data_IF_634008350697
#
_entry.id   IF_634008350697
#
_cell.length_a   1.000
_cell.length_b   1.000
_cell.length_c   1.000
_cell.angle_alpha   90.00
_cell.angle_beta   90.00
_cell.angle_gamma   90.00
#
_symmetry.space_group_name_H-M   'P 1'
#
loop_
_entity.id
_entity.type
_entity.pdbx_description
1 polymer ?
#
# COMPACT_ATOMS: atom_id res chain seq x y z
N UNK A 1 33.84 -1.25 25.77
CA UNK A 1 33.72 0.03 24.98
C UNK A 1 33.06 0.04 23.87
N UNK A 2 31.76 1.02 23.54
CA UNK A 2 31.90 1.98 23.42
C UNK A 2 32.68 2.81 21.92
N UNK A 3 31.66 2.68 20.89
CA UNK A 3 31.39 3.98 20.37
C UNK A 3 29.99 3.93 19.51
N UNK A 4 28.87 4.38 20.23
CA UNK A 4 27.89 4.97 18.76
C UNK A 4 28.52 6.12 18.05
N UNK A 5 27.95 6.27 16.91
CA UNK A 5 28.10 7.15 16.14
C UNK A 5 26.80 7.73 15.28
N UNK A 6 27.05 9.23 16.53
CA UNK A 6 25.45 10.08 16.02
C UNK A 6 25.93 10.85 15.03
N UNK A 7 25.21 11.42 13.90
CA UNK A 7 24.62 12.46 13.32
C UNK A 7 25.97 13.15 13.18
N UNK A 8 26.72 13.93 11.94
CA UNK A 8 26.76 15.39 11.76
C UNK A 8 25.72 15.64 10.21
N UNK A 9 25.21 16.76 10.19
CA UNK A 9 24.58 17.60 9.09
C UNK A 9 25.73 18.62 9.13
N UNK A 10 26.06 18.76 7.93
CA UNK A 10 27.40 20.09 7.35
C UNK A 10 26.43 20.38 6.41
N UNK A 11 25.51 21.52 6.30
CA UNK A 11 25.14 22.21 5.08
C UNK A 11 26.44 23.10 4.30
N UNK A 12 26.56 23.17 2.66
CA UNK A 12 26.93 24.13 2.17
C UNK A 12 26.37 24.56 1.40
N UNK A 13 25.48 26.00 1.18
CA UNK A 13 25.01 26.36 0.13
C UNK A 13 25.77 26.87 -0.86
N UNK A 14 25.84 26.89 -2.28
CA UNK A 14 26.32 27.90 -3.43
C UNK A 14 25.07 27.47 -4.55
N UNK A 15 24.10 28.38 -4.17
CA UNK A 15 22.97 28.27 -5.45
C UNK A 15 23.58 29.58 -6.41
N UNK A 16 24.22 29.60 -7.48
CA UNK A 16 25.03 30.75 -8.83
C UNK A 16 23.69 31.13 -9.30
N UNK A 17 23.11 32.46 -8.48
CA UNK A 17 21.92 33.01 -9.27
C UNK A 17 23.30 33.65 -10.68
N UNK A 18 22.36 32.84 -12.07
CA UNK A 18 22.61 33.49 -12.81
C UNK A 18 21.25 34.13 -13.80
N UNK A 19 21.26 35.73 -13.46
CA UNK A 19 20.43 36.78 -13.74
C UNK A 19 20.15 36.71 -15.33
N UNK A 20 18.75 36.27 -15.83
CA UNK A 20 18.54 36.71 -17.31
C UNK A 20 17.06 36.99 -16.97
N UNK A 21 17.45 38.25 -17.03
CA UNK A 21 15.68 38.89 -17.39
C UNK A 21 15.39 38.78 -18.90
N UNK A 22 14.86 37.75 -19.28
CA UNK A 22 13.98 37.80 -20.64
C UNK A 22 12.74 38.64 -20.23
N UNK A 23 12.47 39.59 -20.47
CA UNK A 23 10.92 40.67 -20.58
C UNK A 23 10.15 39.98 -21.46
N UNK A 24 9.42 38.91 -21.09
CA UNK A 24 7.74 38.70 -21.64
C UNK A 24 6.69 39.38 -21.10
N UNK A 25 6.08 40.79 -21.52
CA UNK A 25 5.13 41.21 -21.39
C UNK A 25 3.92 40.33 -21.80
N UNK A 26 2.89 38.98 -21.11
CA UNK A 26 2.46 38.66 -21.01
C UNK A 26 1.00 39.25 -20.60
N UNK A 27 0.17 39.81 -21.23
CA UNK A 27 -1.17 39.66 -20.75
C UNK A 27 -1.97 38.25 -20.81
N UNK A 28 -1.69 37.86 -19.39
CA UNK A 28 -1.53 36.41 -18.96
C UNK A 28 -3.28 36.58 -18.57
N UNK A 29 -4.73 36.57 -19.58
CA UNK A 29 -5.93 35.98 -18.76
C UNK A 29 -6.20 34.77 -17.96
N UNK A 30 -6.13 34.77 -16.80
CA UNK A 30 -5.82 33.79 -15.70
C UNK A 30 -6.92 32.39 -16.81
N UNK A 31 -6.39 31.42 -16.43
CA UNK A 31 -7.10 30.36 -17.47
C UNK A 31 -7.15 29.49 -15.84
N UNK A 32 -8.91 29.69 -15.90
CA UNK A 32 -9.45 28.98 -14.38
C UNK A 32 -8.88 27.54 -14.55
N UNK A 33 -8.07 27.41 -13.61
CA UNK A 33 -7.62 25.48 -13.47
C UNK A 33 -9.13 25.17 -12.51
N UNK A 34 -10.17 24.19 -13.29
CA UNK A 34 -10.97 23.44 -12.84
C UNK A 34 -10.71 23.14 -11.29
N UNK A 35 -10.74 23.58 -10.38
CA UNK A 35 -10.81 23.18 -8.75
C UNK A 35 -11.70 21.93 -8.56
N UNK A 36 -10.09 21.05 -9.03
CA UNK A 36 -10.87 19.73 -8.47
C UNK A 36 -11.00 19.68 -6.61
N UNK A 37 -12.13 19.52 -6.56
CA UNK A 37 -12.83 20.00 -4.74
C UNK A 37 -12.36 18.79 -3.98
N UNK A 38 -10.90 18.56 -3.46
CA UNK A 38 -10.38 17.43 -2.98
C UNK A 38 -11.72 16.66 -2.59
N UNK A 39 -12.14 15.16 -3.30
CA UNK A 39 -12.56 14.55 -2.44
C UNK A 39 -11.27 13.49 -2.44
N UNK A 40 -11.10 13.61 -1.05
CA UNK A 40 -10.41 13.10 0.09
C UNK A 40 -11.38 11.50 0.01
N UNK A 41 -11.00 10.97 -1.03
CA UNK A 41 -11.72 9.48 -1.61
C UNK A 41 -11.19 8.27 -2.66
N UNK A 42 -10.34 9.24 -2.67
CA UNK A 42 -8.83 8.30 -3.96
C UNK A 42 -7.93 7.44 -3.49
N UNK A 43 -7.77 7.16 -2.19
CA UNK A 43 -6.49 6.48 -1.71
C UNK A 43 -7.44 5.12 -0.54
N UNK A 44 -8.40 5.31 -0.24
CA UNK A 44 -8.90 4.02 0.90
C UNK A 44 -9.56 2.59 0.08
N UNK A 45 -10.44 2.99 -1.36
CA UNK A 45 -10.86 2.61 -2.26
C UNK A 45 -10.63 1.35 -2.63
N UNK A 46 -10.13 0.37 -1.88
CA UNK A 46 -10.26 -1.35 -2.08
C UNK A 46 -9.58 -1.82 -1.85
N UNK A 47 -9.60 -1.81 -0.61
CA UNK A 47 -9.33 -3.09 0.54
C UNK A 47 -10.16 -4.36 0.22
N UNK A 48 -10.12 -5.57 0.64
CA UNK A 48 -10.62 -6.63 0.42
C UNK A 48 -11.88 -6.59 1.02
N UNK A 49 -12.37 -5.44 1.53
CA UNK A 49 -13.77 -5.48 2.25
C UNK A 49 -13.38 -6.16 3.92
N UNK A 50 -12.30 -5.69 4.29
CA UNK A 50 -12.59 -6.68 5.35
C UNK A 50 -12.89 -5.32 6.48
N UNK A 51 -14.49 -5.68 7.74
CA UNK A 51 -14.49 -4.84 8.99
C UNK A 51 -13.45 -4.74 9.81
N UNK A 52 -13.16 -3.62 10.68
CA UNK A 52 -12.39 -3.03 11.67
C UNK A 52 -11.79 -4.31 12.35
N UNK A 53 -13.18 -5.24 12.58
CA UNK A 53 -12.86 -6.47 14.00
C UNK A 53 -12.38 -7.42 13.12
N UNK A 54 -12.06 -7.57 12.27
CA UNK A 54 -11.86 -8.62 11.12
C UNK A 54 -10.17 -8.15 11.11
N UNK A 55 -10.07 -6.78 10.51
CA UNK A 55 -8.64 -6.36 10.67
C UNK A 55 -7.54 -6.57 12.19
N UNK A 56 -8.29 -6.21 12.76
CA UNK A 56 -7.83 -6.31 14.70
C UNK A 56 -7.77 -7.93 14.78
N UNK A 57 -8.34 -8.79 14.76
CA UNK A 57 -8.63 -10.50 14.41
C UNK A 57 -6.70 -10.65 13.71
N UNK A 58 -6.81 -10.39 12.38
CA UNK A 58 -5.72 -10.33 11.63
C UNK A 58 -4.61 -9.95 12.41
N UNK A 59 -4.36 -8.99 12.84
CA UNK A 59 -3.72 -7.89 13.45
C UNK A 59 -2.51 -8.89 14.61
N UNK A 60 -3.42 -9.87 15.83
CA UNK A 60 -3.74 -10.09 16.99
C UNK A 60 -2.81 -11.89 16.37
N UNK A 61 -2.69 -12.24 15.01
CA UNK A 61 -2.50 -13.66 14.76
C UNK A 61 -0.73 -13.53 14.89
N UNK A 62 -0.23 -14.73 15.21
CA UNK A 62 0.90 -14.79 15.40
C UNK A 62 1.60 -14.59 14.13
N UNK A 63 0.79 -14.99 13.18
CA UNK A 63 1.23 -14.62 11.37
C UNK A 63 0.81 -13.09 10.92
N UNK A 64 1.77 -12.20 10.82
CA UNK A 64 1.01 -10.81 10.44
C UNK A 64 0.95 -10.47 9.23
N UNK A 65 1.74 -11.70 8.08
CA UNK A 65 1.49 -11.64 7.21
C UNK A 65 0.03 -11.27 6.32
N UNK A 66 -1.26 -11.98 7.28
CA UNK A 66 -1.90 -11.81 6.70
C UNK A 66 -3.03 -10.40 7.22
N UNK A 67 -2.48 -9.79 8.10
CA UNK A 67 -2.64 -8.24 8.74
C UNK A 67 -2.15 -7.51 7.25
N UNK A 68 -0.64 -7.82 6.93
CA UNK A 68 0.02 -6.85 5.95
C UNK A 68 -1.32 -7.19 4.61
N UNK A 69 -0.76 -8.49 3.87
CA UNK A 69 -2.41 -8.89 3.12
C UNK A 69 -3.25 -8.06 2.85
N UNK A 70 -3.87 -7.81 4.07
CA UNK A 70 -5.24 -6.69 3.89
C UNK A 70 -5.09 -5.20 3.76
N UNK A 71 -3.53 -4.63 4.03
CA UNK A 71 -3.68 -3.40 4.11
C UNK A 71 -2.19 -3.22 3.14
N UNK A 72 -1.46 -3.99 2.29
CA UNK A 72 -0.87 -3.66 1.49
C UNK A 72 -1.18 -4.45 -0.10
N UNK A 73 -1.60 -3.21 -0.65
CA UNK A 73 -2.65 -4.51 -1.98
C UNK A 73 -0.87 -5.18 -3.09
N UNK A 74 -0.07 -4.60 -2.82
CA UNK A 74 0.88 -4.66 -3.66
C UNK A 74 1.68 -5.94 -2.83
N UNK A 75 1.67 -6.22 -1.63
CA UNK A 75 2.24 -7.20 -0.99
C UNK A 75 1.22 -8.48 -1.12
N UNK A 76 0.14 -8.34 -1.16
CA UNK A 76 -1.36 -9.17 -1.32
C UNK A 76 -1.02 -9.97 -2.92
N UNK A 77 -0.69 -9.30 -4.06
CA UNK A 77 -0.37 -9.57 -5.24
C UNK A 77 1.36 -10.67 -5.15
N UNK A 78 1.74 -9.86 -4.76
CA UNK A 78 3.07 -10.83 -4.19
C UNK A 78 3.12 -12.21 -3.63
N UNK A 79 1.96 -12.40 -2.69
CA UNK A 79 1.79 -13.40 -2.16
C UNK A 79 0.92 -14.46 -3.22
N UNK A 80 -0.44 -13.62 -3.48
CA UNK A 80 -0.90 -14.55 -4.17
C UNK A 80 -0.20 -15.17 -5.82
N UNK A 81 1.10 -14.24 -6.41
CA UNK A 81 1.75 -14.87 -6.92
C UNK A 81 2.62 -15.94 -6.66
N UNK A 82 3.12 -16.12 -5.57
CA UNK A 82 3.78 -17.28 -4.94
C UNK A 82 2.63 -18.54 -4.58
N UNK A 83 1.65 -18.26 -4.05
CA UNK A 83 0.44 -19.46 -3.98
C UNK A 83 0.29 -20.16 -5.37
N UNK A 84 0.04 -18.45 -6.35
CA UNK A 84 -0.35 -19.83 -7.69
C UNK A 84 0.51 -20.71 -8.41
N UNK A 85 1.94 -20.61 -7.65
CA UNK A 85 3.19 -21.66 -7.87
C UNK A 85 2.93 -22.62 -7.35
N UNK A 86 2.73 -22.34 -5.91
CA UNK A 86 2.90 -23.55 -4.52
C UNK A 86 1.11 -24.26 -4.55
N UNK A 87 0.39 -23.28 -4.59
CA UNK A 87 -0.79 -23.76 -3.98
C UNK A 87 -1.58 -23.56 -5.39
N UNK A 88 -2.43 -25.15 -5.55
CA UNK A 88 -3.16 -25.16 -7.09
C UNK A 88 -4.54 -25.25 -6.65
N UNK A 89 -5.06 -25.21 -5.58
CA UNK A 89 -6.61 -25.38 -5.46
C UNK A 89 -6.85 -24.16 -4.27
N UNK A 90 -8.28 -23.59 -4.22
CA UNK A 90 -9.04 -22.83 -3.23
C UNK A 90 -8.87 -23.45 -1.83
N UNK A 91 -9.04 -24.57 -2.19
CA UNK A 91 -9.40 -25.43 -0.39
C UNK A 91 -8.04 -25.75 -0.24
N UNK A 92 -7.07 -25.42 -0.79
CA UNK A 92 -5.39 -25.65 -0.22
C UNK A 92 -5.14 -24.45 0.15
N UNK A 93 -5.70 -23.18 -0.52
CA UNK A 93 -5.09 -22.05 0.43
C UNK A 93 -6.46 -21.75 1.30
N UNK A 94 -7.01 -22.30 1.52
CA UNK A 94 -8.47 -22.06 2.29
C UNK A 94 -7.77 -23.04 4.09
N UNK A 95 -7.40 -24.12 3.79
CA UNK A 95 -6.55 -25.01 4.58
C UNK A 95 -5.62 -24.17 5.48
N UNK A 96 -4.57 -24.04 4.53
CA UNK A 96 -3.49 -23.02 5.22
C UNK A 96 -3.62 -22.27 5.76
N UNK A 97 -4.65 -21.14 5.10
CA UNK A 97 -5.23 -20.03 6.03
C UNK A 97 -5.99 -20.60 7.54
N UNK A 98 -6.67 -21.37 7.71
CA UNK A 98 -7.31 -21.80 8.52
C UNK A 98 -5.94 -22.61 9.69
N UNK A 99 -4.71 -23.70 9.39
CA UNK A 99 -4.02 -23.88 10.36
C UNK A 99 -3.17 -22.29 10.52
N UNK A 100 -3.24 -21.42 10.45
CA UNK A 100 -2.60 -20.24 10.60
C UNK A 100 -3.26 -19.40 11.15
N UNK A 101 -4.98 -20.16 11.84
CA UNK A 101 -5.86 -19.20 12.76
C UNK A 101 -6.68 -18.05 12.24
N UNK A 102 -7.00 -18.13 10.93
CA UNK A 102 -7.43 -16.86 10.23
C UNK A 102 -8.95 -17.97 10.15
N UNK A 103 -9.68 -16.63 10.21
CA UNK A 103 -11.29 -17.19 10.56
C UNK A 103 -11.93 -17.13 9.33
N UNK A 104 -13.01 -18.10 8.82
CA UNK A 104 -13.43 -18.44 7.69
C UNK A 104 -14.07 -17.36 7.23
N UNK A 105 -14.23 -16.12 7.83
CA UNK A 105 -15.31 -15.22 7.03
C UNK A 105 -13.63 -14.30 6.57
N UNK A 106 -12.68 -14.11 7.14
CA UNK A 106 -11.22 -13.50 6.53
C UNK A 106 -10.82 -14.59 5.19
N UNK A 107 -11.03 -15.38 5.73
CA UNK A 107 -10.97 -16.78 4.38
C UNK A 107 -11.16 -16.50 3.05
N UNK A 108 -12.86 -15.83 3.26
CA UNK A 108 -13.88 -15.93 2.56
C UNK A 108 -12.97 -14.74 1.29
N UNK A 109 -12.56 -13.65 2.46
CA UNK A 109 -12.35 -12.50 2.05
C UNK A 109 -10.79 -12.79 0.38
N UNK A 110 -10.00 -13.48 1.12
CA UNK A 110 -8.40 -13.78 0.67
C UNK A 110 -8.81 -14.19 -0.65
N UNK A 111 -10.24 -15.48 -0.82
CA UNK A 111 -9.93 -16.31 -1.80
C UNK A 111 -10.63 -15.63 -2.81
N UNK A 112 -11.75 -14.87 -2.30
CA UNK A 112 -12.10 -13.94 -3.49
C UNK A 112 -11.04 -13.31 -4.46
N UNK A 113 -10.58 -12.82 -3.79
CA UNK A 113 -9.46 -12.20 -4.44
C UNK A 113 -8.14 -12.78 -5.06
N UNK A 114 -8.04 -13.63 -4.36
CA UNK A 114 -7.20 -15.01 -4.86
C UNK A 114 -7.87 -15.61 -6.15
N UNK A 115 -8.74 -15.97 -6.10
CA UNK A 115 -9.29 -16.47 -7.56
C UNK A 115 -9.56 -15.18 -8.36
N UNK A 116 -9.85 -13.86 -8.47
CA UNK A 116 -9.34 -12.86 -9.18
C UNK A 116 -8.22 -12.56 -9.71
N UNK A 117 -7.20 -13.05 -8.59
CA UNK A 117 -6.05 -13.10 -9.28
C UNK A 117 -5.35 -13.62 -10.55
N UNK A 118 -5.90 -14.90 -9.87
CA UNK A 118 -5.49 -16.13 -10.64
C UNK A 118 -5.79 -16.54 -12.22
N UNK A 119 -6.98 -15.37 -12.48
CA UNK A 119 -7.46 -15.40 -13.48
C UNK A 119 -6.91 -14.25 -14.64
#
# INVERSE_FOLDING_TARGET
MRLSVILLLSESTALVASGSTLSIETDAKPRSLRSIKYAAYAEEERGLGFNASELKILKGLSNTQFHRMANDREYLKMIFTSWKQGMKSHEEAARYMRSEGVSDSAIRHFLAAYQQHKT
#
